data_IF_849459490293
#
_entry.id   IF_849459490293
#
_cell.length_a   1.000
_cell.length_b   1.000
_cell.length_c   1.000
_cell.angle_alpha   90.00
_cell.angle_beta   90.00
_cell.angle_gamma   90.00
#
_symmetry.space_group_name_H-M   'P 1'
#
loop_
_entity.id
_entity.type
_entity.pdbx_description
1 polymer ?
#
# COMPACT_ATOMS: atom_id res chain seq x y z
N UNK A 1 -43.81 -22.13 -4.78
CA UNK A 1 -42.31 -21.65 -5.22
C UNK A 1 -42.99 -20.39 -5.92
N UNK A 2 -42.89 -19.33 -5.25
CA UNK A 2 -42.64 -18.16 -6.03
C UNK A 2 -41.50 -17.75 -6.44
N UNK A 3 -41.12 -17.78 -7.58
CA UNK A 3 -39.85 -17.24 -7.91
C UNK A 3 -39.77 -15.38 -8.01
N UNK A 4 -39.77 -14.88 -7.21
CA UNK A 4 -39.77 -13.29 -7.04
C UNK A 4 -38.86 -12.93 -8.25
N UNK A 5 -39.62 -12.58 -9.07
CA UNK A 5 -39.29 -12.04 -10.21
C UNK A 5 -38.23 -10.74 -9.59
N UNK A 6 -36.94 -10.88 -10.00
CA UNK A 6 -35.90 -9.70 -9.98
C UNK A 6 -36.77 -8.60 -11.10
N UNK A 7 -37.31 -7.69 -10.05
CA UNK A 7 -37.85 -6.09 -11.04
C UNK A 7 -35.98 -5.66 -11.36
N UNK A 8 -36.40 -5.60 -12.63
CA UNK A 8 -34.93 -4.58 -13.12
C UNK A 8 -35.19 -3.42 -12.75
N UNK A 9 -34.23 -2.57 -12.14
CA UNK A 9 -34.10 -1.16 -11.15
C UNK A 9 -34.38 -0.49 -12.34
N UNK A 10 -35.66 0.42 -12.54
CA UNK A 10 -35.79 1.14 -13.55
C UNK A 10 -34.71 2.28 -13.65
N UNK A 11 -34.87 2.32 -15.00
CA UNK A 11 -33.73 2.93 -15.95
C UNK A 11 -33.67 4.60 -15.46
N UNK A 12 -32.34 4.77 -15.34
CA UNK A 12 -32.58 6.39 -14.21
C UNK A 12 -32.39 6.34 -12.47
N UNK A 13 -32.75 5.79 -12.11
CA UNK A 13 -32.74 5.60 -10.17
C UNK A 13 -31.19 5.21 -9.74
N UNK A 14 -30.42 6.32 -9.43
CA UNK A 14 -29.10 5.71 -8.64
C UNK A 14 -29.28 4.56 -7.38
N UNK A 15 -28.34 4.33 -7.16
CA UNK A 15 -29.28 2.91 -5.83
C UNK A 15 -28.15 4.03 -4.85
N UNK A 16 -29.41 4.47 -3.65
CA UNK A 16 -29.42 4.67 -2.38
C UNK A 16 -28.70 3.71 -1.50
N UNK A 17 -27.66 3.38 -0.71
CA UNK A 17 -27.39 2.85 0.37
C UNK A 17 -28.44 2.37 1.46
N UNK A 18 -28.55 1.74 2.16
CA UNK A 18 -29.03 1.71 3.38
C UNK A 18 -28.20 2.57 4.53
N UNK A 19 -29.01 3.19 5.25
CA UNK A 19 -28.11 3.73 6.29
C UNK A 19 -27.19 3.10 6.96
N UNK A 20 -25.78 3.34 7.32
CA UNK A 20 -25.00 2.54 8.19
C UNK A 20 -24.27 2.83 8.95
N UNK A 21 -24.01 2.20 9.93
CA UNK A 21 -22.93 2.53 11.31
C UNK A 21 -21.61 2.47 11.20
N UNK A 22 -21.26 1.81 9.97
CA UNK A 22 -19.65 1.56 10.31
C UNK A 22 -18.86 2.71 9.77
N UNK A 23 -18.88 4.28 9.42
CA UNK A 23 -18.69 5.14 8.99
C UNK A 23 -18.44 5.60 11.04
N UNK A 24 -19.37 6.26 11.49
CA UNK A 24 -19.70 6.16 13.12
C UNK A 24 -18.24 5.21 14.07
N UNK A 25 -18.60 3.91 13.39
CA UNK A 25 -17.87 3.15 14.72
C UNK A 25 -16.36 3.10 13.62
N UNK A 26 -15.85 3.30 12.48
CA UNK A 26 -14.75 3.99 11.87
C UNK A 26 -14.13 5.30 12.75
N UNK A 27 -14.74 6.08 13.00
CA UNK A 27 -14.50 7.03 13.42
C UNK A 27 -14.06 7.23 14.76
N UNK A 28 -14.80 6.40 15.60
CA UNK A 28 -14.51 5.66 16.99
C UNK A 28 -13.20 5.07 16.96
N UNK A 29 -13.18 4.06 16.18
CA UNK A 29 -12.09 3.16 16.27
C UNK A 29 -10.87 3.97 16.10
N UNK A 30 -10.97 5.40 15.05
CA UNK A 30 -9.50 6.04 14.78
C UNK A 30 -9.14 6.73 15.63
N UNK A 31 -10.19 7.23 16.69
CA UNK A 31 -9.96 8.05 17.68
C UNK A 31 -9.60 6.77 18.71
N UNK A 32 -10.25 6.28 18.99
CA UNK A 32 -9.52 5.21 20.25
C UNK A 32 -8.19 4.82 20.11
N UNK A 33 -7.21 4.67 19.05
CA UNK A 33 -6.65 4.26 18.06
C UNK A 33 -5.69 5.59 18.13
N UNK A 34 -5.90 6.77 17.92
CA UNK A 34 -5.02 7.88 18.27
C UNK A 34 -5.16 7.97 19.32
N UNK A 35 -6.05 8.20 20.63
CA UNK A 35 -5.86 8.67 21.64
C UNK A 35 -4.64 7.55 22.50
N UNK A 36 -5.10 6.08 22.14
CA UNK A 36 -4.06 5.07 22.55
C UNK A 36 -2.15 5.32 22.67
N UNK A 37 -2.33 5.74 20.88
CA UNK A 37 -0.42 6.21 20.85
C UNK A 37 -0.37 7.38 22.07
N UNK A 38 -1.22 8.64 22.36
CA UNK A 38 -0.93 9.67 22.74
C UNK A 38 -0.87 9.37 24.24
N UNK A 39 -1.27 8.40 24.82
CA UNK A 39 -1.60 8.26 25.99
C UNK A 39 0.17 7.18 25.90
N UNK A 40 0.23 6.09 25.15
CA UNK A 40 1.53 5.44 24.90
C UNK A 40 3.11 5.88 24.85
N UNK A 41 3.11 7.25 24.13
CA UNK A 41 3.97 8.12 24.07
C UNK A 41 4.16 9.29 25.42
N UNK A 42 3.69 9.62 26.07
CA UNK A 42 3.27 10.25 27.47
C UNK A 42 3.20 8.82 28.51
N UNK A 43 4.04 8.09 28.38
CA UNK A 43 3.93 7.29 29.33
C UNK A 43 2.86 6.04 30.32
N UNK A 44 1.79 6.42 29.40
CA UNK A 44 0.53 5.77 30.36
C UNK A 44 -0.10 4.36 29.74
N UNK A 45 0.29 3.46 30.33
CA UNK A 45 -0.01 2.39 29.84
C UNK A 45 -1.27 1.63 29.82
N UNK A 46 -2.46 2.60 29.91
CA UNK A 46 -3.71 2.02 29.15
C UNK A 46 -3.47 2.43 27.88
N UNK A 47 -2.52 3.05 27.31
CA UNK A 47 -2.35 3.68 25.75
C UNK A 47 -2.47 2.38 24.97
N UNK A 48 -1.78 1.40 25.66
CA UNK A 48 -1.89 -0.06 24.87
C UNK A 48 -3.25 -0.83 24.65
N UNK A 49 -4.39 -0.68 25.52
CA UNK A 49 -5.35 -1.43 25.46
C UNK A 49 -6.29 -0.46 24.48
N UNK A 50 -6.06 0.92 24.41
CA UNK A 50 -6.88 1.47 23.38
C UNK A 50 -6.86 1.54 22.42
N UNK A 51 -4.96 1.46 21.71
CA UNK A 51 -4.85 0.89 20.45
C UNK A 51 -5.42 -0.24 19.97
N UNK A 52 -5.89 -1.45 21.36
CA UNK A 52 -5.65 -2.45 20.25
C UNK A 52 -7.28 -2.71 20.77
N UNK A 53 -7.72 -2.10 21.63
CA UNK A 53 -9.31 -2.00 20.97
C UNK A 53 -9.64 -1.24 19.97
N UNK A 54 -8.83 0.09 19.05
CA UNK A 54 -9.26 0.76 18.42
C UNK A 54 -8.85 -0.15 17.12
N UNK A 55 -7.93 -0.94 16.86
CA UNK A 55 -7.39 -1.90 16.03
C UNK A 55 -8.34 -2.83 15.75
N UNK A 56 -9.10 -3.45 16.74
CA UNK A 56 -9.80 -4.48 16.81
C UNK A 56 -11.31 -4.32 15.97
N UNK A 57 -11.61 -2.79 16.09
CA UNK A 57 -13.08 -2.14 15.98
C UNK A 57 -12.64 -1.85 14.47
N UNK A 58 -11.59 -1.57 14.10
CA UNK A 58 -11.20 -1.32 13.01
C UNK A 58 -11.27 -1.92 11.69
N UNK A 59 -10.40 -3.42 11.72
CA UNK A 59 -10.94 -4.47 11.47
C UNK A 59 -12.16 -4.86 11.60
N UNK A 60 -13.01 -5.04 12.65
CA UNK A 60 -14.47 -4.99 12.35
C UNK A 60 -14.95 -4.54 11.54
N UNK A 61 -14.95 -3.44 11.20
CA UNK A 61 -15.76 -2.24 9.97
C UNK A 61 -14.83 -2.78 8.82
N UNK A 62 -14.12 -2.64 8.70
CA UNK A 62 -13.14 -3.42 7.54
C UNK A 62 -13.94 -4.16 6.99
N UNK A 63 -13.83 -5.49 7.50
CA UNK A 63 -14.33 -6.77 7.32
C UNK A 63 -15.78 -7.20 7.17
N UNK A 64 -16.79 -5.91 7.95
CA UNK A 64 -17.95 -5.78 7.77
C UNK A 64 -18.62 -5.35 6.95
N UNK A 65 -18.13 -3.84 6.26
CA UNK A 65 -18.79 -3.11 5.52
C UNK A 65 -18.38 -3.88 4.28
N UNK A 66 -16.84 -3.99 4.10
CA UNK A 66 -16.66 -4.88 2.28
C UNK A 66 -17.54 -6.04 2.57
N UNK A 67 -17.74 -6.88 3.41
CA UNK A 67 -18.47 -7.70 3.56
C UNK A 67 -19.79 -7.74 2.90
N UNK A 68 -20.60 -6.16 3.42
CA UNK A 68 -21.60 -5.86 2.68
C UNK A 68 -21.71 -5.60 1.40
N UNK A 69 -20.79 -4.83 0.91
CA UNK A 69 -20.84 -4.45 -0.28
C UNK A 69 -20.55 -5.51 -1.44
N UNK A 70 -19.80 -6.98 -0.80
CA UNK A 70 -19.96 -7.69 -1.66
C UNK A 70 -21.18 -8.51 -1.87
N UNK A 71 -21.62 -8.67 -0.84
CA UNK A 71 -23.05 -9.18 -0.82
C UNK A 71 -24.08 -8.24 -1.39
N UNK A 72 -24.02 -6.95 -1.57
CA UNK A 72 -24.68 -6.18 -2.42
C UNK A 72 -24.48 -6.25 -3.84
N UNK A 73 -22.94 -6.27 -4.54
CA UNK A 73 -22.87 -6.77 -5.57
C UNK A 73 -23.33 -8.20 -5.98
N UNK A 74 -22.82 -9.17 -5.25
CA UNK A 74 -23.66 -10.48 -5.71
C UNK A 74 -25.60 -10.36 -5.83
N UNK A 75 -26.00 -9.22 -5.22
CA UNK A 75 -27.90 -9.31 -5.02
C UNK A 75 -27.58 -8.82 -6.45
N UNK A 76 -27.06 -8.18 -7.09
CA UNK A 76 -27.09 -6.95 -8.60
C UNK A 76 -27.76 -5.99 -8.33
N UNK A 77 -27.61 -5.01 -6.87
CA UNK A 77 -28.42 -4.39 -6.86
C UNK A 77 -27.61 -2.73 -7.78
N UNK A 78 -26.04 -2.99 -7.89
CA UNK A 78 -25.38 -1.83 -8.63
C UNK A 78 -25.87 -1.99 -10.15
N UNK A 79 -25.98 -0.62 -10.81
CA UNK A 79 -26.05 -0.15 -12.26
C UNK A 79 -25.16 -0.14 -12.74
N UNK A 80 -24.75 0.46 -14.13
CA UNK A 80 -24.37 0.59 -15.03
C UNK A 80 -23.42 1.97 -14.20
N UNK A 81 -24.24 3.23 -13.65
CA UNK A 81 -24.11 3.95 -12.87
C UNK A 81 -23.33 4.40 -11.52
N UNK A 82 -23.40 2.89 -10.69
CA UNK A 82 -22.64 3.05 -9.83
C UNK A 82 -21.39 2.42 -10.07
N UNK A 83 -21.20 1.39 -11.28
CA UNK A 83 -20.14 0.74 -11.38
C UNK A 83 -19.02 1.79 -12.28
N UNK A 84 -19.67 2.95 -12.79
CA UNK A 84 -18.96 4.26 -13.10
C UNK A 84 -18.55 4.57 -12.32
N UNK A 85 -19.08 5.24 -11.33
CA UNK A 85 -18.84 5.68 -9.82
C UNK A 85 -17.82 5.17 -9.18
N UNK A 86 -18.33 3.92 -9.31
CA UNK A 86 -16.55 3.22 -7.97
C UNK A 86 -15.24 3.51 -9.28
N UNK A 87 -15.27 3.07 -10.44
CA UNK A 87 -14.28 3.35 -11.21
C UNK A 87 -13.15 4.74 -10.97
N UNK A 88 -14.18 5.39 -11.21
CA UNK A 88 -13.70 7.49 -11.09
C UNK A 88 -13.38 7.53 -9.34
N UNK A 89 -13.81 7.12 -8.56
CA UNK A 89 -13.84 7.11 -7.16
C UNK A 89 -12.00 6.02 -6.94
N UNK A 90 -11.92 4.93 -8.23
CA UNK A 90 -10.78 3.82 -7.51
C UNK A 90 -9.14 5.00 -8.72
N UNK A 91 -9.96 5.33 -9.71
CA UNK A 91 -9.14 6.96 -10.32
C UNK A 91 -8.40 8.01 -9.21
N UNK A 92 -9.51 8.52 -8.42
CA UNK A 92 -8.81 9.26 -7.31
C UNK A 92 -8.27 8.97 -6.08
N UNK A 93 -8.32 7.72 -5.57
CA UNK A 93 -7.94 7.20 -4.82
C UNK A 93 -6.66 7.13 -5.19
N UNK A 94 -6.46 5.95 -6.18
CA UNK A 94 -4.83 5.70 -6.73
C UNK A 94 -4.04 7.15 -7.27
N UNK A 95 -4.61 8.10 -7.81
CA UNK A 95 -3.87 10.07 -7.90
C UNK A 95 -3.80 10.54 -6.15
N UNK A 96 -4.64 10.28 -5.43
CA UNK A 96 -3.93 10.42 -3.69
C UNK A 96 -3.10 9.90 -3.41
N UNK A 97 -2.90 8.37 -3.43
CA UNK A 97 -1.69 8.04 -3.50
C UNK A 97 -0.20 7.97 -4.19
N UNK A 98 -0.41 8.31 -5.19
CA UNK A 98 0.73 8.87 -6.25
C UNK A 98 0.96 10.25 -5.69
N UNK A 99 0.20 10.97 -5.18
CA UNK A 99 0.90 12.51 -4.38
C UNK A 99 1.10 11.90 -3.47
N UNK A 100 0.57 11.12 -2.44
CA UNK A 100 1.15 10.58 -1.53
C UNK A 100 2.86 10.67 -1.00
N UNK A 101 3.19 9.32 -2.17
CA UNK A 101 4.26 9.45 -2.26
C UNK A 101 5.65 10.34 -3.09
N UNK A 102 4.75 11.28 -4.09
CA UNK A 102 5.16 12.43 -4.19
C UNK A 102 6.19 13.08 -3.70
N UNK A 103 4.76 13.35 -2.58
CA UNK A 103 5.41 14.38 -1.02
C UNK A 103 6.74 13.64 -0.57
N UNK A 104 6.56 12.24 -0.88
CA UNK A 104 7.83 11.51 -0.26
C UNK A 104 9.38 11.96 -1.00
N UNK A 105 9.14 11.89 -2.27
CA UNK A 105 9.98 11.64 -3.28
C UNK A 105 10.46 13.35 -3.49
N UNK A 106 9.27 13.87 -3.19
CA UNK A 106 10.05 15.37 -2.91
C UNK A 106 11.10 16.21 -1.54
N UNK A 107 10.61 15.09 -0.94
CA UNK A 107 11.37 15.35 0.72
C UNK A 107 12.80 14.65 -0.02
N UNK A 108 12.98 13.43 -0.20
CA UNK A 108 14.47 13.25 -0.75
C UNK A 108 15.08 13.88 -1.44
N UNK A 109 14.31 14.57 -2.70
CA UNK A 109 15.03 15.12 -3.26
C UNK A 109 15.55 16.47 -2.81
N UNK A 110 14.86 17.49 -1.77
CA UNK A 110 14.66 18.58 -1.45
C UNK A 110 16.24 18.42 -0.47
N UNK A 111 16.29 16.89 0.50
CA UNK A 111 17.23 16.91 1.45
C UNK A 111 18.54 17.17 0.63
N UNK A 112 18.40 15.99 -0.42
CA UNK A 112 19.51 15.25 -1.71
C UNK A 112 20.16 16.34 -2.34
N UNK A 113 19.60 17.20 -2.65
CA UNK A 113 19.84 17.82 -3.28
C UNK A 113 20.05 19.82 -3.19
N UNK A 114 19.21 19.78 -2.12
CA UNK A 114 19.30 21.21 -1.52
C UNK A 114 20.03 21.25 -0.03
N UNK A 115 19.28 21.05 0.80
CA UNK A 115 20.05 20.75 1.84
C UNK A 115 20.83 20.01 2.53
N UNK A 116 21.77 18.70 1.93
CA UNK A 116 23.57 18.46 2.10
C UNK A 116 24.19 19.43 1.55
N UNK A 117 23.83 19.89 0.35
CA UNK A 117 25.25 20.91 -0.50
C UNK A 117 25.07 21.92 0.36
N UNK A 118 23.91 22.77 0.95
CA UNK A 118 23.87 23.93 1.55
C UNK A 118 24.27 23.12 3.24
N UNK A 119 24.00 22.03 3.89
CA UNK A 119 25.11 22.09 4.59
C UNK A 119 27.05 21.70 4.68
N UNK A 120 27.23 21.22 3.55
CA UNK A 120 28.40 21.03 3.25
C UNK A 120 29.25 22.28 2.79
N UNK A 121 28.60 23.29 2.35
CA UNK A 121 29.03 24.73 2.54
C UNK A 121 29.27 24.98 1.12
N UNK A 122 28.25 24.65 0.13
CA UNK A 122 27.46 25.16 -1.16
C UNK A 122 27.93 26.47 -1.30
N UNK A 123 27.55 27.46 -0.41
CA UNK A 123 28.12 28.65 -0.37
C UNK A 123 29.71 29.33 0.31
N UNK A 124 30.31 29.42 -0.59
CA UNK A 124 32.14 29.30 0.73
C UNK A 124 31.92 30.76 1.48
N UNK A 125 30.26 31.26 1.47
CA UNK A 125 30.96 32.31 3.05
C UNK A 125 29.84 31.51 4.08
N UNK A 126 29.54 30.83 4.14
CA UNK A 126 28.68 29.91 5.02
C UNK A 126 28.98 28.57 5.31
N UNK A 127 30.14 28.04 6.53
CA UNK A 127 29.76 26.30 6.48
C UNK A 127 29.52 26.06 8.00
N UNK A 128 28.42 25.90 8.19
CA UNK A 128 27.79 25.54 9.79
C UNK A 128 28.72 24.35 9.74
N UNK A 129 29.14 23.32 9.04
CA UNK A 129 30.02 22.20 9.57
C UNK A 129 30.99 21.74 9.10
N UNK A 130 32.36 22.80 9.39
CA UNK A 130 33.55 22.52 8.45
C UNK A 130 33.82 21.19 8.13
N UNK A 131 33.84 20.15 8.67
CA UNK A 131 34.45 18.78 8.80
C UNK A 131 33.20 18.24 7.68
N UNK A 132 32.13 18.35 7.31
CA UNK A 132 30.90 17.34 6.57
C UNK A 132 31.19 17.86 5.11
N UNK A 133 31.07 16.99 4.52
CA UNK A 133 31.18 16.50 3.27
C UNK A 133 29.67 16.11 2.70
N UNK A 134 28.83 16.50 1.52
CA UNK A 134 27.88 16.54 1.34
C UNK A 134 27.60 15.64 0.40
N UNK A 135 28.07 14.18 0.56
CA UNK A 135 28.46 13.27 0.03
C UNK A 135 26.72 12.69 -0.29
N UNK A 136 26.21 12.03 -0.64
CA UNK A 136 24.89 10.93 -1.00
C UNK A 136 25.69 9.59 -0.99
N UNK A 137 25.06 8.71 -0.20
CA UNK A 137 24.36 8.40 1.00
C UNK A 137 24.79 9.28 2.61
N UNK A 138 24.05 9.88 2.97
CA UNK A 138 24.67 10.77 4.08
C UNK A 138 24.10 10.75 5.53
N UNK A 139 24.06 10.43 6.46
CA UNK A 139 24.02 10.61 7.94
C UNK A 139 23.37 12.30 8.32
N UNK A 140 24.00 12.91 7.41
CA UNK A 140 23.67 14.35 7.59
C UNK A 140 25.17 14.80 8.58
N UNK A 141 25.26 15.97 9.30
CA UNK A 141 26.54 16.20 9.41
C UNK A 141 26.65 16.07 11.36
N UNK A 142 25.49 15.49 11.88
CA UNK A 142 25.53 14.86 13.55
C UNK A 142 24.95 13.76 13.39
N UNK A 143 24.97 12.31 11.97
CA UNK A 143 24.36 11.48 12.01
C UNK A 143 25.45 10.49 12.55
N UNK A 144 24.87 8.83 13.05
CA UNK A 144 26.26 7.69 13.54
C UNK A 144 26.41 7.53 12.09
N UNK A 145 27.89 6.71 11.52
CA UNK A 145 27.96 6.01 10.59
C UNK A 145 27.03 4.45 10.17
N UNK A 146 27.20 4.29 9.16
CA UNK A 146 26.01 3.79 8.79
C UNK A 146 26.69 2.81 7.62
N UNK A 147 25.89 1.31 6.76
CA UNK A 147 26.53 1.24 5.64
C UNK A 147 25.52 1.11 4.61
N UNK A 148 25.34 1.85 3.44
CA UNK A 148 24.13 2.19 2.93
C UNK A 148 23.60 0.60 2.28
N UNK A 149 22.60 0.71 1.41
CA UNK A 149 22.24 -0.63 1.37
C UNK A 149 22.57 -1.37 -0.20
N UNK A 150 23.06 -2.03 -0.42
CA UNK A 150 23.41 -2.29 -1.99
C UNK A 150 22.06 -2.34 -2.81
N UNK A 151 22.03 -2.07 -3.97
CA UNK A 151 20.73 -2.28 -5.27
C UNK A 151 21.16 -3.54 -5.50
N UNK A 152 21.96 -4.07 -6.15
CA UNK A 152 22.29 -5.40 -6.37
C UNK A 152 22.35 -6.46 -5.53
N UNK A 153 21.14 -7.17 -5.43
CA UNK A 153 21.17 -8.02 -3.97
C UNK A 153 19.36 -8.26 -3.62
N UNK A 154 18.66 -8.70 -3.03
CA UNK A 154 17.47 -8.24 -2.40
C UNK A 154 16.55 -7.50 -3.14
N UNK A 155 17.27 -6.02 -3.08
CA UNK A 155 16.43 -5.21 -3.81
C UNK A 155 16.22 -5.72 -5.15
N UNK A 156 16.91 -6.15 -5.81
CA UNK A 156 16.92 -6.30 -7.60
C UNK A 156 15.92 -7.75 -7.62
N UNK A 157 16.24 -8.84 -6.99
CA UNK A 157 15.20 -9.53 -6.53
C UNK A 157 14.22 -9.84 -6.39
N UNK A 158 13.90 -8.61 -5.15
CA UNK A 158 12.39 -8.06 -5.10
C UNK A 158 11.66 -7.40 -6.16
N UNK A 159 13.02 -6.86 -6.94
CA UNK A 159 11.88 -6.04 -8.38
C UNK A 159 11.53 -7.44 -9.53
N UNK A 160 12.20 -8.20 -9.42
CA UNK A 160 11.98 -9.36 -10.42
C UNK A 160 10.68 -9.76 -10.04
N UNK A 161 10.60 -10.12 -8.72
CA UNK A 161 9.46 -10.63 -7.65
C UNK A 161 8.51 -10.19 -8.08
N UNK A 162 8.28 -8.61 -7.79
CA UNK A 162 6.72 -7.29 -8.21
C UNK A 162 6.42 -7.74 -9.34
N UNK A 163 7.78 -7.40 -10.63
CA UNK A 163 7.19 -7.03 -11.98
C UNK A 163 6.59 -8.54 -12.94
N UNK A 164 7.21 -9.66 -12.07
CA UNK A 164 6.80 -10.77 -12.65
C UNK A 164 5.36 -10.90 -11.63
N UNK A 165 4.85 -10.64 -10.53
CA UNK A 165 3.67 -10.97 -9.88
C UNK A 165 2.61 -9.79 -10.90
N UNK A 166 3.13 -8.36 -11.58
CA UNK A 166 2.30 -8.06 -12.01
C UNK A 166 1.47 -8.61 -12.99
N UNK A 167 2.95 -9.34 -13.94
CA UNK A 167 2.65 -9.84 -15.46
C UNK A 167 1.49 -11.23 -14.81
N UNK A 168 1.55 -11.99 -13.86
CA UNK A 168 0.70 -12.89 -13.64
C UNK A 168 -0.89 -12.76 -13.40
N UNK A 169 -0.77 -11.23 -12.53
CA UNK A 169 -1.96 -10.69 -12.24
C UNK A 169 -2.76 -10.46 -13.68
N UNK A 170 -1.90 -9.77 -14.64
CA UNK A 170 -2.43 -9.39 -15.94
C UNK A 170 -3.12 -11.14 -16.27
N UNK A 171 -2.53 -11.92 -16.57
CA UNK A 171 -1.92 -13.25 -17.14
C UNK A 171 -3.60 -13.67 -16.61
N UNK A 172 -3.84 -13.38 -15.41
CA UNK A 172 -4.91 -14.22 -14.20
C UNK A 172 -6.53 -12.89 -15.21
N UNK A 173 -6.14 -11.68 -15.15
CA UNK A 173 -7.03 -10.69 -15.54
C UNK A 173 -7.65 -11.34 -17.21
N UNK A 174 -6.79 -11.77 -18.32
CA UNK A 174 -6.81 -12.31 -19.33
C UNK A 174 -7.82 -13.88 -19.28
N UNK A 175 -7.69 -14.09 -18.03
CA UNK A 175 -8.16 -15.93 -18.17
C UNK A 175 -9.81 -15.23 -17.54
N UNK A 176 -10.03 -13.74 -16.56
CA UNK A 176 -11.40 -13.69 -16.44
C UNK A 176 -11.78 -13.52 -17.48
N UNK A 177 -11.79 -12.58 -18.43
CA UNK A 177 -12.05 -11.91 -19.60
C UNK A 177 -12.72 -13.34 -20.73
N UNK A 178 -11.83 -14.18 -20.92
CA UNK A 178 -12.11 -15.50 -21.74
C UNK A 178 -12.84 -16.37 -20.82
N UNK A 179 -13.49 -16.21 -19.59
CA UNK A 179 -13.90 -16.80 -18.86
C UNK A 179 -13.47 -18.53 -18.56
N UNK A 180 -12.03 -18.18 -18.49
CA UNK A 180 -10.73 -19.79 -18.14
C UNK A 180 -11.02 -19.25 -16.42
N UNK A 181 -11.25 -19.71 -15.84
CA UNK A 181 -11.46 -20.10 -14.25
C UNK A 181 -9.88 -20.79 -13.78
N UNK A 182 -9.68 -21.94 -14.47
CA UNK A 182 -8.09 -22.17 -14.32
C UNK A 182 -6.95 -21.40 -14.42
N UNK A 183 -7.36 -20.80 -15.45
CA UNK A 183 -6.11 -19.61 -15.71
C UNK A 183 -6.23 -18.15 -14.33
N UNK A 184 -7.17 -17.80 -14.25
CA UNK A 184 -7.93 -16.68 -13.24
C UNK A 184 -7.44 -17.02 -12.16
N UNK A 185 -7.33 -18.62 -11.18
CA UNK A 185 -7.36 -18.97 -10.25
C UNK A 185 -5.71 -19.31 -10.07
N UNK A 186 -5.13 -19.95 -11.07
CA UNK A 186 -3.40 -19.80 -10.80
C UNK A 186 -2.61 -18.48 -10.71
N UNK A 187 -3.04 -17.78 -11.99
CA UNK A 187 -2.81 -16.18 -11.85
C UNK A 187 -2.67 -15.66 -10.89
N UNK A 188 -3.68 -15.58 -10.09
CA UNK A 188 -4.13 -15.23 -8.71
C UNK A 188 -3.08 -15.72 -7.62
N UNK A 189 -3.26 -16.98 -7.60
CA UNK A 189 -2.43 -17.52 -6.57
C UNK A 189 -0.60 -17.07 -6.71
N UNK A 190 -0.44 -17.41 -7.71
CA UNK A 190 1.20 -16.80 -8.21
C UNK A 190 1.35 -15.57 -7.76
N UNK A 191 0.01 -14.97 -8.03
CA UNK A 191 0.88 -13.13 -7.78
C UNK A 191 0.58 -12.87 -6.37
N UNK A 192 -0.48 -13.39 -5.05
CA UNK A 192 -0.26 -13.65 -4.45
C UNK A 192 1.13 -14.06 -3.51
N UNK A 193 1.55 -15.15 -4.07
CA UNK A 193 2.95 -16.04 -3.52
C UNK A 193 4.01 -15.44 -3.48
N UNK A 194 3.97 -14.34 -4.88
CA UNK A 194 4.96 -13.66 -5.35
C UNK A 194 5.30 -12.59 -4.24
N UNK A 195 3.82 -11.85 -4.39
CA UNK A 195 3.86 -10.73 -3.18
C UNK A 195 3.94 -11.13 -1.78
N UNK A 196 3.87 -12.33 -1.52
CA UNK A 196 4.20 -12.21 0.21
C UNK A 196 5.97 -12.98 0.28
N UNK A 197 5.95 -13.65 -1.09
CA UNK A 197 7.49 -13.63 -1.14
C UNK A 197 8.65 -12.24 -0.78
N UNK A 198 7.98 -11.09 -1.62
CA UNK A 198 8.78 -10.24 -1.95
C UNK A 198 8.38 -9.68 -0.25
N UNK A 199 7.41 -9.52 0.63
CA UNK A 199 7.56 -9.05 1.75
C UNK A 199 8.34 -10.14 2.74
N UNK A 200 8.62 -11.17 2.00
CA UNK A 200 9.76 -12.08 3.42
C UNK A 200 10.59 -11.27 2.93
N UNK A 201 11.21 -11.19 2.00
CA UNK A 201 12.83 -10.41 1.71
C UNK A 201 12.94 -9.29 2.02
N UNK A 202 11.52 -8.69 2.05
CA UNK A 202 11.92 -7.25 2.58
C UNK A 202 11.92 -7.21 4.27
N UNK A 203 11.17 -7.62 5.33
CA UNK A 203 11.78 -8.09 6.60
C UNK A 203 12.91 -8.62 6.44
N UNK A 204 13.83 -9.28 5.62
CA UNK A 204 14.72 -9.61 6.02
C UNK A 204 16.13 -8.96 6.28
N UNK A 205 15.59 -8.01 4.75
CA UNK A 205 16.49 -6.97 4.37
C UNK A 205 16.67 -5.90 5.50
N UNK A 206 15.59 -5.57 6.20
CA UNK A 206 15.49 -5.03 7.53
C UNK A 206 15.96 -5.32 8.25
N UNK A 207 16.09 -6.77 8.59
CA UNK A 207 16.48 -7.27 10.08
C UNK A 207 18.18 -7.01 9.88
N UNK A 208 18.66 -7.27 8.67
CA UNK A 208 19.32 -7.36 8.49
C UNK A 208 20.23 -5.69 7.98
N UNK A 209 19.76 -5.19 7.87
CA UNK A 209 20.15 -3.37 7.65
C UNK A 209 20.10 -2.71 9.26
N UNK A 210 19.40 -3.61 9.86
CA UNK A 210 19.31 -2.94 11.38
C UNK A 210 20.47 -3.61 12.54
N UNK A 211 20.86 -5.09 12.32
CA UNK A 211 21.73 -5.61 12.75
C UNK A 211 23.58 -5.84 12.37
N UNK A 212 23.54 -5.43 11.64
CA UNK A 212 24.63 -5.93 10.59
C UNK A 212 25.40 -4.37 9.61
N UNK A 213 23.72 -3.42 9.21
CA UNK A 213 24.75 -1.95 8.50
C UNK A 213 24.81 -0.74 9.41
N UNK A 214 24.13 -1.03 10.57
CA UNK A 214 23.98 0.21 11.44
C UNK A 214 22.74 0.86 10.67
N UNK A 215 22.05 0.56 9.91
CA UNK A 215 21.10 1.04 9.52
C UNK A 215 20.20 1.48 9.99
N UNK A 216 19.54 2.48 10.75
CA UNK A 216 18.40 2.64 11.63
C UNK A 216 17.58 3.47 10.62
N UNK A 217 16.30 3.68 11.68
CA UNK A 217 15.59 4.55 11.04
C UNK A 217 15.79 5.71 12.15
N UNK A 218 17.01 5.57 13.21
CA UNK A 218 17.82 7.26 13.63
C UNK A 218 19.39 7.47 12.90
N UNK A 219 19.59 6.36 11.94
CA UNK A 219 20.32 7.00 11.43
C UNK A 219 20.95 7.53 10.55
N UNK A 220 20.11 9.25 10.69
CA UNK A 220 19.86 10.37 10.06
C UNK A 220 19.73 10.70 8.83
N UNK A 221 19.78 11.50 8.34
CA UNK A 221 18.59 11.58 6.84
C UNK A 221 18.18 10.34 5.79
N UNK A 222 19.66 10.06 5.84
CA UNK A 222 19.50 8.60 4.35
C UNK A 222 18.61 7.39 5.28
N UNK A 223 18.84 7.22 6.81
CA UNK A 223 18.07 6.14 7.35
C UNK A 223 16.51 6.75 7.32
N UNK A 224 16.52 7.81 7.49
CA UNK A 224 14.93 7.99 7.82
C UNK A 224 13.99 8.21 6.68
N UNK A 225 14.85 8.80 5.12
CA UNK A 225 14.13 8.83 4.36
C UNK A 225 14.27 7.11 3.89
N UNK A 226 14.87 6.63 4.06
CA UNK A 226 15.18 5.07 3.51
C UNK A 226 13.57 4.83 4.04
N UNK A 227 13.41 4.05 5.20
CA UNK A 227 12.87 3.57 6.46
C UNK A 227 11.17 4.35 6.30
N UNK A 228 10.62 5.71 5.77
CA UNK A 228 9.66 6.44 5.71
C UNK A 228 9.55 5.51 3.73
N UNK A 229 9.94 5.69 2.98
CA UNK A 229 9.71 5.72 1.70
C UNK A 229 9.75 3.58 1.66
N UNK A 230 10.15 3.12 2.14
CA UNK A 230 10.12 1.54 1.71
C UNK A 230 9.16 1.27 2.58
N UNK A 231 9.06 1.63 3.82
CA UNK A 231 8.43 1.33 5.01
C UNK A 231 6.80 1.31 4.18
N UNK A 232 6.55 2.30 3.76
CA UNK A 232 5.10 2.90 3.80
C UNK A 232 4.85 2.32 2.24
N UNK A 233 5.92 1.68 1.51
CA UNK A 233 5.77 0.66 -0.04
C UNK A 233 5.43 -0.60 0.72
N UNK A 234 6.16 -0.89 1.56
CA UNK A 234 5.76 -2.07 2.31
C UNK A 234 4.51 -2.46 2.76
N UNK A 235 4.16 -1.45 3.35
CA UNK A 235 2.53 -1.22 4.33
C UNK A 235 1.22 -1.23 3.01
N UNK A 236 2.09 -1.13 1.89
CA UNK A 236 0.84 -0.57 0.27
C UNK A 236 0.91 -2.60 -0.43
N UNK A 237 2.20 -2.87 -0.44
CA UNK A 237 2.25 -4.13 -0.89
C UNK A 237 1.29 -5.49 -0.07
N UNK A 238 1.60 -5.21 1.70
CA UNK A 238 0.81 -5.65 2.44
C UNK A 238 -0.31 -5.58 2.05
N UNK A 239 -1.00 -4.43 2.16
CA UNK A 239 -2.46 -4.68 2.11
C UNK A 239 -3.38 -4.79 0.54
N UNK A 240 -2.12 -4.77 -0.62
CA UNK A 240 -2.42 -5.20 -1.70
C UNK A 240 -2.54 -6.74 -1.83
N UNK A 241 -1.25 -7.29 -1.28
CA UNK A 241 -1.73 -8.87 -1.45
C UNK A 241 -2.88 -9.20 -0.22
N UNK A 242 -3.54 -9.00 0.83
CA UNK A 242 -4.37 -9.35 1.49
C UNK A 242 -5.36 -9.05 0.53
N UNK A 243 -5.71 -8.12 -0.30
CA UNK A 243 -6.53 -7.58 -1.36
C UNK A 243 -6.77 -8.74 -2.58
N UNK A 244 -5.87 -9.03 -2.77
CA UNK A 244 -5.19 -9.94 -3.63
C UNK A 244 -6.00 -11.50 -3.18
N UNK A 245 -5.68 -11.78 -2.17
CA UNK A 245 -6.08 -12.92 -1.45
C UNK A 245 -7.72 -13.09 -1.20
N UNK A 246 -8.29 -12.05 -0.84
CA UNK A 246 -9.87 -11.96 -0.88
C UNK A 246 -10.02 -12.09 -2.43
N UNK A 247 -9.66 -11.70 -3.37
CA UNK A 247 -9.85 -11.74 -5.03
C UNK A 247 -9.91 -13.52 -5.11
N UNK A 248 -8.77 -13.36 -4.84
CA UNK A 248 -8.50 -15.15 -4.95
C UNK A 248 -9.76 -16.10 -4.43
N UNK A 249 -9.94 -16.01 -2.65
CA UNK A 249 -11.03 -16.36 -2.00
C UNK A 249 -12.54 -16.68 -3.05
N UNK A 250 -12.47 -14.95 -3.65
CA UNK A 250 -13.83 -14.62 -4.21
C UNK A 250 -13.77 -15.49 -5.64
N UNK A 251 -12.52 -15.52 -6.22
CA UNK A 251 -12.50 -16.23 -7.67
C UNK A 251 -13.29 -17.55 -7.60
N UNK A 252 -12.75 -18.23 -6.54
CA UNK A 252 -12.91 -19.56 -6.22
C UNK A 252 -14.52 -20.17 -5.65
N UNK A 253 -14.65 -19.02 -5.38
CA UNK A 253 -16.59 -19.24 -4.97
C UNK A 253 -17.59 -18.80 -5.79
N UNK A 254 -16.78 -18.24 -7.16
CA UNK A 254 -17.49 -18.24 -8.81
C UNK A 254 -18.17 -16.70 -8.70
N UNK A 255 -17.87 -15.58 -7.41
CA UNK A 255 -18.13 -14.31 -7.41
C UNK A 255 -17.99 -13.40 -8.63
N UNK A 256 -17.18 -13.96 -9.44
CA UNK A 256 -16.85 -12.93 -10.75
C UNK A 256 -16.93 -13.63 -12.45
N UNK A 257 -17.63 -12.49 -12.85
CA UNK A 257 -17.95 -13.17 -14.46
C UNK A 257 -17.23 -11.98 -15.43
N UNK A 258 -17.42 -12.32 -16.65
CA UNK A 258 -17.24 -11.52 -17.65
C UNK A 258 -17.19 -9.44 -18.01
N UNK A 259 -18.86 -9.88 -17.37
CA UNK A 259 -18.96 -8.60 -16.96
C UNK A 259 -19.38 -8.14 -15.46
N UNK A 260 -19.35 -8.80 -14.72
CA UNK A 260 -19.22 -8.03 -13.43
C UNK A 260 -17.49 -8.36 -12.53
N UNK A 261 -17.07 -7.71 -12.45
CA UNK A 261 -15.54 -8.03 -11.97
C UNK A 261 -14.99 -6.66 -10.98
N UNK A 262 -15.26 -5.77 -11.35
CA UNK A 262 -14.45 -4.20 -10.91
C UNK A 262 -13.78 -4.41 -9.51
N UNK A 263 -14.29 -5.25 -9.16
CA UNK A 263 -13.52 -5.48 -7.66
C UNK A 263 -12.30 -6.02 -7.82
N UNK A 264 -12.41 -7.23 -8.80
CA UNK A 264 -11.03 -7.37 -9.46
C UNK A 264 -10.10 -6.06 -10.05
N UNK A 265 -10.63 -5.39 -10.81
CA UNK A 265 -10.04 -4.52 -11.67
C UNK A 265 -9.27 -3.55 -11.01
N UNK A 266 -10.04 -3.19 -9.88
CA UNK A 266 -10.05 -2.08 -8.31
C UNK A 266 -8.42 -2.38 -8.00
N UNK A 267 -8.47 -3.72 -7.63
CA UNK A 267 -7.44 -4.42 -7.08
C UNK A 267 -6.09 -4.70 -7.82
N UNK A 268 -6.33 -5.17 -9.20
CA UNK A 268 -5.17 -5.27 -10.37
C UNK A 268 -4.83 -3.61 -10.64
N UNK A 269 -5.31 -2.31 -10.85
CA UNK A 269 -5.05 -0.98 -10.66
C UNK A 269 -3.96 -0.71 -9.79
N UNK A 270 -4.54 -1.08 -8.07
CA UNK A 270 -3.66 -0.58 -7.35
C UNK A 270 -2.34 -1.51 -6.90
N UNK A 271 -2.25 -3.07 -7.17
CA UNK A 271 -1.34 -3.59 -7.14
C UNK A 271 -0.49 -3.07 -8.72
N UNK A 272 -0.98 -2.68 -9.61
CA UNK A 272 0.46 -2.10 -10.42
C UNK A 272 0.71 -0.82 -10.55
N UNK A 273 0.18 -0.05 -9.82
CA UNK A 273 0.75 0.82 -9.23
C UNK A 273 1.60 1.02 -7.83
N UNK A 274 1.22 -0.41 -7.08
CA UNK A 274 2.18 -0.59 -5.94
C UNK A 274 3.50 -0.54 -6.88
N UNK A 275 3.70 -1.32 -8.07
CA UNK A 275 5.03 -2.20 -8.53
C UNK A 275 5.52 -1.19 -9.36
N UNK A 276 5.06 0.00 -9.74
CA UNK A 276 5.50 1.56 -10.35
C UNK A 276 6.12 1.93 -9.67
N UNK A 277 5.88 2.13 -8.08
CA UNK A 277 6.04 3.12 -6.67
C UNK A 277 7.71 2.47 -6.23
N UNK A 278 7.05 0.96 -6.67
CA UNK A 278 8.66 -0.16 -6.35
C UNK A 278 9.84 0.39 -7.73
N UNK A 279 9.47 0.59 -8.88
CA UNK A 279 10.77 0.91 -9.67
C UNK A 279 10.93 2.26 -9.91
N UNK A 280 10.02 3.50 -9.16
CA UNK A 280 10.49 4.48 -8.57
C UNK A 280 11.54 4.74 -6.90
N UNK A 281 11.62 3.73 -6.42
CA UNK A 281 11.85 3.49 -5.28
C UNK A 281 13.27 3.07 -5.22
N UNK A 282 13.24 1.54 -6.16
CA UNK A 282 14.63 1.00 -6.71
C UNK A 282 15.49 1.70 -7.60
N UNK A 283 14.76 2.61 -8.44
CA UNK A 283 15.75 3.76 -9.02
C UNK A 283 16.61 4.45 -8.01
N UNK A 284 15.65 5.43 -7.11
CA UNK A 284 16.28 6.30 -6.32
C UNK A 284 16.50 6.25 -5.21
N UNK A 285 16.12 5.69 -4.62
CA UNK A 285 16.89 5.00 -2.82
C UNK A 285 17.48 3.48 -2.99
N UNK A 286 17.92 3.19 -3.62
CA UNK A 286 18.65 2.25 -4.57
C UNK A 286 20.10 1.66 -5.16
N UNK A 287 19.56 2.96 -6.25
CA UNK A 287 20.74 2.82 -7.53
C UNK A 287 21.35 4.08 -7.04
N UNK A 288 20.47 5.14 -7.29
CA UNK A 288 21.31 6.73 -7.04
C UNK A 288 21.02 6.97 -5.69
#
# INVERSE_FOLDING_TARGET
MSHAVATEPARGHYFVPAASHYSTYLSVAIFLTALGFIFRINGIAAGVWSMLAGAAMMLYVVVGWFGELISENMRGVYTQWEDRSYRIGMVWFIFSEVMFFACFFGALYYIRVISLPELGGYEAAYTPYEKFTSAWPSAGPLGDPFSPMHAWGIPAINTMLLLTSGATLTWAHWGLIKGNRSQLNWGLALTVLLGATFMGFQVYEYAHAYAEMGLTLGAGVYGATFYILTGFHGFHVTLGTIMLMVMWGRSLKGHFSEHNHFAFEAVAWYWHFVDVVWLILFVFVYIL
#
